data_IF_292718737202
#
_entry.id   IF_292718737202
#
_cell.length_a   1.000
_cell.length_b   1.000
_cell.length_c   1.000
_cell.angle_alpha   90.00
_cell.angle_beta   90.00
_cell.angle_gamma   90.00
#
_symmetry.space_group_name_H-M   'P 1'
#
loop_
_entity.id
_entity.type
_entity.pdbx_description
1 polymer ?
#
# COMPACT_ATOMS: atom_id res chain seq x y z
N UNK A 1 69.23 -9.03 -1.25
CA UNK A 1 69.56 -10.43 -2.36
C UNK A 1 68.31 -11.39 -1.89
N UNK A 2 67.33 -11.49 -2.81
CA UNK A 2 66.30 -12.51 -3.03
C UNK A 2 66.20 -12.81 -2.19
N UNK A 3 64.07 -13.12 -1.79
CA UNK A 3 63.37 -13.71 -2.66
C UNK A 3 61.72 -13.46 -2.52
N UNK A 4 61.18 -13.26 -3.39
CA UNK A 4 59.54 -12.77 -3.16
C UNK A 4 58.83 -14.39 -2.92
N UNK A 5 57.88 -14.47 -2.88
CA UNK A 5 56.40 -15.00 -3.51
C UNK A 5 55.47 -14.08 -3.22
N UNK A 6 54.46 -13.58 -3.96
CA UNK A 6 54.07 -14.02 -5.13
C UNK A 6 52.75 -15.27 -4.60
N UNK A 7 51.61 -14.47 -4.26
CA UNK A 7 50.22 -15.10 -4.53
C UNK A 7 49.54 -13.88 -5.18
N UNK A 8 49.13 -14.06 -6.00
CA UNK A 8 47.40 -13.86 -6.69
C UNK A 8 46.95 -14.84 -6.68
N UNK A 9 45.84 -14.28 -6.14
CA UNK A 9 44.86 -15.31 -6.06
C UNK A 9 43.54 -14.32 -6.90
N UNK A 10 43.30 -14.48 -8.62
CA UNK A 10 42.70 -14.52 -9.51
C UNK A 10 41.24 -15.87 -8.92
N UNK A 11 40.03 -14.90 -8.53
CA UNK A 11 38.97 -15.86 -8.51
C UNK A 11 37.65 -14.87 -9.27
N UNK A 12 38.07 -14.97 -10.44
CA UNK A 12 37.20 -14.97 -11.76
C UNK A 12 36.04 -16.29 -11.86
N UNK A 13 35.30 -16.08 -11.42
CA UNK A 13 33.74 -17.26 -11.07
C UNK A 13 32.61 -16.53 -11.67
N UNK A 14 32.62 -15.72 -12.62
CA UNK A 14 31.09 -15.61 -13.44
C UNK A 14 30.85 -16.99 -13.70
N UNK A 15 29.44 -17.33 -14.01
CA UNK A 15 28.83 -18.47 -14.57
C UNK A 15 28.46 -19.79 -13.83
N UNK A 16 27.28 -19.50 -12.90
CA UNK A 16 26.23 -20.80 -13.25
C UNK A 16 25.12 -20.18 -13.05
N UNK A 17 23.99 -19.92 -14.03
CA UNK A 17 22.89 -19.96 -14.37
C UNK A 17 21.84 -20.50 -14.96
N UNK A 18 21.21 -21.51 -15.06
CA UNK A 18 20.39 -22.14 -15.42
C UNK A 18 19.74 -21.62 -16.62
N UNK A 19 20.40 -21.45 -17.69
CA UNK A 19 19.97 -21.72 -19.14
C UNK A 19 18.39 -21.44 -19.38
N UNK A 20 17.63 -21.09 -18.90
CA UNK A 20 15.63 -21.33 -19.08
C UNK A 20 15.42 -20.14 -19.83
N UNK A 21 16.00 -18.65 -19.85
CA UNK A 21 15.70 -17.59 -20.25
C UNK A 21 16.09 -16.78 -21.22
N UNK A 22 17.20 -16.83 -21.46
CA UNK A 22 18.09 -15.95 -22.17
C UNK A 22 18.12 -16.53 -23.68
N UNK A 23 17.07 -16.20 -24.39
CA UNK A 23 17.04 -16.13 -25.72
C UNK A 23 15.89 -15.59 -26.07
N UNK A 24 15.83 -14.63 -27.24
CA UNK A 24 16.84 -13.83 -27.49
C UNK A 24 16.25 -12.05 -27.89
N UNK A 25 17.47 -11.23 -27.94
CA UNK A 25 17.89 -10.21 -28.94
C UNK A 25 16.87 -8.82 -28.79
N UNK A 26 17.37 -7.92 -28.67
CA UNK A 26 17.17 -6.66 -28.95
C UNK A 26 18.39 -6.25 -30.00
N UNK A 27 18.76 -4.90 -31.11
CA UNK A 27 17.57 -4.09 -31.50
C UNK A 27 17.62 -3.64 -32.36
N UNK A 28 16.74 -2.58 -32.89
CA UNK A 28 17.33 -2.18 -34.11
C UNK A 28 15.92 -0.73 -34.48
N UNK A 29 16.86 0.61 -34.29
CA UNK A 29 16.48 1.69 -34.89
C UNK A 29 15.42 2.30 -35.53
N UNK A 30 14.93 3.56 -34.89
CA UNK A 30 14.05 4.43 -35.36
C UNK A 30 13.55 4.73 -36.75
N UNK A 31 12.14 5.49 -36.54
CA UNK A 31 11.84 6.42 -37.53
C UNK A 31 10.67 6.61 -36.82
N UNK A 32 10.40 8.10 -36.71
CA UNK A 32 9.18 8.90 -36.43
C UNK A 32 9.38 9.74 -37.73
N UNK A 33 8.38 10.66 -37.94
CA UNK A 33 6.89 11.00 -37.76
C UNK A 33 5.84 11.18 -39.25
N UNK A 34 4.21 11.02 -39.26
CA UNK A 34 3.71 11.31 -39.99
C UNK A 34 2.46 12.12 -39.29
N UNK A 35 1.65 13.42 -39.44
CA UNK A 35 0.87 13.77 -38.62
C UNK A 35 -0.90 13.66 -39.26
N UNK A 36 -1.53 14.48 -38.28
CA UNK A 36 -2.67 15.19 -38.86
C UNK A 36 -4.22 14.76 -39.65
N UNK A 37 -5.12 14.47 -38.65
CA UNK A 37 -6.39 14.91 -38.67
C UNK A 37 -7.65 14.54 -38.04
N UNK A 38 -8.53 15.27 -37.57
CA UNK A 38 -9.74 14.61 -37.11
C UNK A 38 -10.28 15.85 -37.63
N UNK A 39 -11.77 16.54 -38.61
CA UNK A 39 -12.54 16.77 -37.45
C UNK A 39 -14.50 15.93 -38.28
N UNK A 40 -14.63 15.75 -36.97
CA UNK A 40 -16.21 16.45 -37.07
C UNK A 40 -17.32 16.29 -37.88
N UNK A 41 -18.75 15.53 -36.89
CA UNK A 41 -20.03 15.71 -36.88
C UNK A 41 -21.14 15.14 -36.19
N UNK A 42 -21.54 15.31 -35.24
CA UNK A 42 -22.97 16.25 -34.92
C UNK A 42 -24.13 15.25 -35.70
N UNK A 43 -24.61 14.69 -35.26
CA UNK A 43 -26.28 14.72 -35.09
C UNK A 43 -26.80 14.05 -33.93
N UNK A 44 -27.71 14.58 -33.05
CA UNK A 44 -29.31 13.91 -32.55
C UNK A 44 -30.44 14.87 -33.53
N UNK A 45 -31.65 14.08 -33.53
CA UNK A 45 -32.46 14.65 -32.96
C UNK A 45 -33.53 13.32 -32.52
N UNK A 46 -33.76 13.07 -31.62
CA UNK A 46 -35.20 13.80 -30.51
C UNK A 46 -36.63 13.11 -30.76
N UNK A 47 -37.26 13.01 -29.87
CA UNK A 47 -38.40 12.72 -29.50
C UNK A 47 -39.45 11.46 -30.32
N UNK A 48 -40.06 10.69 -29.11
CA UNK A 48 -41.30 10.60 -28.80
C UNK A 48 -41.30 9.27 -27.70
N UNK A 49 -42.19 10.12 -26.61
CA UNK A 49 -43.21 10.20 -26.07
C UNK A 49 -44.13 8.33 -26.07
N UNK A 50 -44.51 7.98 -24.94
CA UNK A 50 -45.46 7.29 -24.26
C UNK A 50 -45.58 6.77 -22.90
N UNK A 51 -46.19 7.15 -22.10
CA UNK A 51 -46.67 6.55 -20.73
C UNK A 51 -47.81 6.60 -20.98
N UNK A 52 -48.62 5.35 -20.29
CA UNK A 52 -48.87 4.62 -19.28
C UNK A 52 -49.87 3.27 -19.75
N UNK A 53 -49.17 2.43 -18.85
CA UNK A 53 -50.42 1.36 -18.13
C UNK A 53 -50.24 0.68 -17.31
N UNK A 54 -50.95 1.03 -15.81
CA UNK A 54 -51.51 0.41 -14.36
C UNK A 54 -51.81 -1.09 -14.75
N UNK A 55 -51.70 -1.61 -14.14
CA UNK A 55 -52.60 -3.15 -12.91
C UNK A 55 -51.38 -3.47 -11.97
N UNK A 56 -51.20 -2.57 -10.91
CA UNK A 56 -52.55 -3.55 -9.88
C UNK A 56 -52.84 -4.86 -9.78
N UNK A 57 -52.76 -6.14 -8.82
CA UNK A 57 -52.02 -5.86 -7.21
C UNK A 57 -52.43 -7.04 -6.52
N UNK A 58 -51.88 -7.19 -5.79
CA UNK A 58 -52.20 -8.72 -4.47
C UNK A 58 -51.77 -9.51 -4.63
N UNK A 59 -50.80 -10.51 -4.21
CA UNK A 59 -50.82 -11.37 -2.77
C UNK A 59 -50.03 -11.38 -1.91
N UNK A 60 -50.29 -11.20 -0.31
CA UNK A 60 -49.71 -11.64 0.68
C UNK A 60 -49.80 -12.88 0.93
N UNK A 61 -48.89 -13.55 1.51
CA UNK A 61 -48.65 -14.60 2.63
C UNK A 61 -47.44 -14.77 2.58
N UNK A 62 -47.50 -14.24 4.12
CA UNK A 62 -46.32 -14.87 4.91
C UNK A 62 -46.87 -15.17 6.45
N UNK A 63 -46.69 -16.01 7.95
CA UNK A 63 -45.20 -16.47 7.77
C UNK A 63 -46.03 -18.01 7.88
N UNK A 64 -44.92 -19.45 7.86
CA UNK A 64 -44.83 -20.47 8.50
C UNK A 64 -43.97 -20.62 9.33
N UNK A 65 -43.65 -20.23 10.59
CA UNK A 65 -42.98 -21.01 11.59
C UNK A 65 -42.24 -21.83 11.51
N UNK A 66 -40.21 -21.99 11.35
CA UNK A 66 -39.69 -23.12 11.47
C UNK A 66 -39.29 -22.75 12.36
N UNK A 67 -38.79 -23.91 13.51
CA UNK A 67 -37.82 -23.71 14.63
C UNK A 67 -36.33 -23.26 14.28
N UNK A 68 -35.97 -22.03 15.45
CA UNK A 68 -34.06 -22.19 15.32
C UNK A 68 -33.42 -23.31 15.66
N UNK A 69 -32.32 -23.99 14.90
CA UNK A 69 -31.16 -24.62 15.08
C UNK A 69 -30.44 -24.18 15.66
N UNK A 70 -28.85 -24.85 17.10
CA UNK A 70 -28.37 -23.84 17.31
C UNK A 70 -27.27 -23.28 16.72
N UNK A 71 -26.96 -21.66 16.77
CA UNK A 71 -25.73 -21.46 16.05
C UNK A 71 -24.40 -22.13 16.02
N UNK A 72 -24.04 -22.76 15.71
CA UNK A 72 -22.81 -22.71 15.05
C UNK A 72 -21.77 -21.11 15.27
N UNK A 73 -20.86 -21.04 16.05
CA UNK A 73 -19.94 -20.03 15.73
C UNK A 73 -18.97 -20.09 14.27
N UNK A 74 -19.33 -18.49 14.02
CA UNK A 74 -18.36 -18.10 12.87
C UNK A 74 -16.96 -18.51 12.99
N UNK A 75 -16.07 -19.80 12.75
CA UNK A 75 -14.68 -20.05 12.82
C UNK A 75 -14.40 -18.92 11.87
N UNK A 76 -12.96 -18.65 11.64
CA UNK A 76 -12.11 -17.58 11.40
C UNK A 76 -12.40 -18.25 9.67
N UNK A 77 -13.49 -17.35 8.94
CA UNK A 77 -13.26 -17.57 7.61
C UNK A 77 -12.02 -17.65 6.85
N UNK A 78 -11.68 -18.70 6.31
CA UNK A 78 -10.76 -19.42 5.57
C UNK A 78 -10.34 -18.51 4.17
N UNK A 79 -9.37 -17.31 4.39
CA UNK A 79 -9.56 -16.16 3.17
C UNK A 79 -9.21 -17.37 1.98
N UNK A 80 -9.81 -17.05 1.04
CA UNK A 80 -9.87 -17.80 -0.23
C UNK A 80 -9.15 -16.90 -1.08
N UNK A 81 -7.40 -17.32 -0.80
CA UNK A 81 -6.66 -16.68 -1.60
C UNK A 81 -6.82 -16.62 -3.18
N UNK A 82 -7.57 -15.83 -3.74
CA UNK A 82 -7.76 -15.74 -5.30
C UNK A 82 -6.20 -15.44 -5.43
N UNK A 83 -5.70 -15.57 -6.51
CA UNK A 83 -4.54 -15.05 -7.09
C UNK A 83 -4.27 -13.41 -7.73
N UNK A 84 -5.69 -12.84 -7.22
CA UNK A 84 -5.71 -11.67 -7.42
C UNK A 84 -4.65 -10.58 -6.96
N UNK A 85 -4.22 -9.84 -7.78
CA UNK A 85 -3.20 -8.95 -6.37
C UNK A 85 -4.35 -7.98 -5.17
N UNK A 86 -3.94 -8.13 -4.26
CA UNK A 86 -4.75 -7.26 -3.06
C UNK A 86 -5.43 -5.74 -3.64
N UNK A 87 -6.55 -5.50 -3.67
CA UNK A 87 -7.00 -4.11 -3.91
C UNK A 87 -5.91 -2.81 -3.43
N UNK A 88 -5.58 -2.74 -2.57
CA UNK A 88 -4.18 -1.90 -1.91
C UNK A 88 -3.25 -1.79 -3.16
N UNK A 89 -2.82 -3.60 -3.66
CA UNK A 89 -1.66 -3.83 -4.72
C UNK A 89 -2.38 -2.36 -5.73
N UNK A 90 -3.57 -2.85 -6.38
CA UNK A 90 -4.03 -2.36 -7.34
C UNK A 90 -3.93 -0.55 -6.90
N UNK A 91 -4.17 -0.41 -5.87
CA UNK A 91 -4.68 1.21 -5.39
C UNK A 91 -3.54 1.43 -6.10
N UNK A 92 -2.12 1.41 -5.45
CA UNK A 92 -0.82 2.01 -5.41
C UNK A 92 -0.35 1.79 -7.15
N UNK A 93 -0.87 1.12 -7.80
CA UNK A 93 -0.11 0.90 -9.41
C UNK A 93 -1.16 2.15 -9.81
N UNK A 94 -2.71 2.55 -9.40
CA UNK A 94 -3.24 3.48 -10.43
C UNK A 94 -3.93 4.75 -10.26
N UNK A 95 -3.53 4.80 -8.67
CA UNK A 95 -3.64 5.98 -8.22
C UNK A 95 -2.24 6.71 -7.61
N UNK A 96 -2.51 7.76 -7.81
CA UNK A 96 -1.28 8.69 -7.61
C UNK A 96 -1.19 9.05 -6.27
N UNK A 97 -2.47 8.72 -5.32
CA UNK A 97 -2.58 9.17 -3.74
C UNK A 97 -2.24 7.56 -3.29
N UNK A 98 -2.59 5.94 -3.50
CA UNK A 98 -1.80 5.11 -3.63
C UNK A 98 0.04 5.33 -3.60
N UNK A 99 0.35 5.72 -4.55
CA UNK A 99 1.76 6.04 -4.83
C UNK A 99 2.86 6.82 -3.36
N UNK A 100 1.67 7.66 -3.26
CA UNK A 100 1.92 8.53 -1.91
C UNK A 100 2.08 7.55 -0.68
N UNK A 101 1.05 7.29 -0.14
CA UNK A 101 0.79 5.96 0.57
C UNK A 101 2.03 5.42 0.67
N UNK A 102 2.05 4.14 -0.51
CA UNK A 102 4.05 3.68 -0.71
C UNK A 102 4.44 3.87 -0.52
N UNK A 103 4.98 5.46 -0.98
CA UNK A 103 6.10 6.16 -0.70
C UNK A 103 6.39 6.52 1.02
N UNK A 104 5.49 6.66 1.29
CA UNK A 104 5.26 7.01 2.96
C UNK A 104 5.43 5.40 4.10
N UNK A 105 4.62 4.82 3.06
CA UNK A 105 5.18 3.39 4.24
C UNK A 105 6.50 2.52 3.91
N UNK A 106 7.03 3.26 2.94
CA UNK A 106 8.64 2.61 2.95
C UNK A 106 9.24 3.25 3.53
N UNK A 107 9.38 4.81 4.07
CA UNK A 107 10.19 5.29 4.50
C UNK A 107 9.23 6.17 6.14
N UNK A 108 8.30 5.41 6.42
CA UNK A 108 8.12 6.27 7.76
C UNK A 108 8.48 6.51 9.26
N UNK A 109 9.58 5.77 9.01
CA UNK A 109 10.26 5.61 10.41
C UNK A 109 11.12 6.97 10.38
N UNK A 110 11.06 8.01 9.38
CA UNK A 110 11.76 8.78 9.27
C UNK A 110 11.74 10.05 9.53
N UNK A 111 10.25 10.46 9.44
CA UNK A 111 8.83 11.73 9.50
C UNK A 111 7.84 11.03 10.33
N UNK A 112 7.39 10.00 10.87
CA UNK A 112 6.38 9.98 11.86
C UNK A 112 6.83 8.98 12.83
N UNK A 113 6.54 9.61 14.68
CA UNK A 113 6.68 9.21 15.68
C UNK A 113 5.82 8.03 15.76
N UNK A 114 5.77 6.27 15.63
CA UNK A 114 5.12 5.65 15.99
C UNK A 114 5.61 4.54 16.25
N UNK A 115 4.96 4.00 18.04
CA UNK A 115 4.01 4.48 18.58
C UNK A 115 4.24 5.55 19.75
N UNK A 116 3.10 6.71 19.98
CA UNK A 116 3.35 7.89 20.13
C UNK A 116 3.64 7.61 21.56
N UNK A 117 4.52 8.26 22.65
CA UNK A 117 5.03 7.95 23.86
C UNK A 117 3.97 8.33 25.06
N UNK A 118 2.59 8.65 24.71
CA UNK A 118 1.46 8.23 25.42
C UNK A 118 0.96 7.03 25.79
N UNK A 119 1.09 6.53 24.72
CA UNK A 119 0.89 4.73 23.82
C UNK A 119 2.05 4.29 24.99
N UNK A 120 3.41 4.14 25.12
CA UNK A 120 4.43 3.72 25.76
C UNK A 120 4.03 4.16 27.50
N UNK A 121 3.52 5.00 27.85
CA UNK A 121 3.32 5.23 29.27
C UNK A 121 2.57 4.41 29.68
N UNK A 122 1.92 3.07 29.67
CA UNK A 122 1.32 2.15 30.09
C UNK A 122 1.99 1.28 30.76
N UNK A 123 1.91 0.64 31.81
CA UNK A 123 2.84 0.31 32.97
C UNK A 123 2.88 -1.50 32.75
N UNK A 124 3.72 -2.06 32.40
CA UNK A 124 3.93 -3.54 32.07
C UNK A 124 2.85 -4.02 32.82
N UNK A 125 2.21 -4.96 32.29
CA UNK A 125 1.00 -5.94 32.67
C UNK A 125 1.36 -7.23 33.88
N UNK A 126 1.08 -7.39 34.85
CA UNK A 126 1.29 -8.24 35.84
C UNK A 126 1.84 -9.57 35.30
N UNK A 127 2.73 -10.60 35.05
CA UNK A 127 2.97 -11.88 34.42
C UNK A 127 3.50 -11.22 32.81
N UNK A 128 3.43 -10.28 32.13
CA UNK A 128 4.24 -10.09 31.15
C UNK A 128 5.59 -9.31 31.15
N UNK A 129 6.12 -9.63 30.14
CA UNK A 129 7.66 -9.01 30.05
C UNK A 129 7.16 -8.37 28.69
N UNK A 130 7.78 -7.17 28.81
CA UNK A 130 8.27 -5.87 27.51
C UNK A 130 9.27 -7.04 26.42
N UNK A 131 8.89 -6.72 25.08
CA UNK A 131 9.40 -7.37 24.34
C UNK A 131 10.92 -6.31 23.47
N UNK A 132 11.78 -6.55 23.50
CA UNK A 132 13.11 -5.53 23.45
C UNK A 132 12.74 -5.52 21.59
N UNK A 133 12.72 -3.99 21.51
CA UNK A 133 12.90 -3.62 20.61
C UNK A 133 11.47 -3.32 20.10
N UNK A 134 10.27 -3.56 20.86
CA UNK A 134 9.27 -3.23 20.23
C UNK A 134 8.36 -2.62 21.74
N UNK A 135 8.66 -1.13 21.79
CA UNK A 135 8.00 -0.22 23.12
C UNK A 135 6.61 -0.87 22.85
N UNK A 136 5.92 -0.95 24.08
CA UNK A 136 4.26 -1.24 23.87
C UNK A 136 4.00 -2.86 23.64
N UNK A 137 4.65 -3.37 23.63
CA UNK A 137 4.70 -5.13 23.32
C UNK A 137 5.03 -5.77 24.17
N UNK A 138 4.59 -6.80 24.68
CA UNK A 138 4.60 -7.82 25.98
C UNK A 138 4.17 -8.58 25.43
N UNK A 139 5.22 -9.84 26.32
CA UNK A 139 4.64 -11.10 25.98
C UNK A 139 4.70 -11.54 27.58
N UNK A 140 3.58 -12.75 27.21
CA UNK A 140 3.23 -12.96 29.00
C UNK A 140 4.26 -14.34 29.33
N UNK A 141 4.70 -14.35 30.37
CA UNK A 141 5.84 -15.33 30.83
C UNK A 141 5.44 -16.25 31.66
N UNK A 142 4.15 -15.96 32.47
CA UNK A 142 3.91 -16.30 33.50
C UNK A 142 2.47 -16.68 33.69
N UNK A 143 2.15 -17.43 34.42
CA UNK A 143 0.13 -17.75 34.51
C UNK A 143 0.43 -18.61 32.96
N UNK A 144 -0.95 -19.14 33.07
CA UNK A 144 -2.21 -19.32 32.15
C UNK A 144 -2.38 -19.07 30.55
N UNK A 145 -1.57 -17.71 30.63
CA UNK A 145 -1.34 -17.09 29.26
C UNK A 145 0.33 -17.13 28.35
N UNK A 146 0.80 -17.89 29.18
CA UNK A 146 2.47 -17.87 28.52
C UNK A 146 2.65 -18.00 27.01
N UNK A 147 3.36 -17.07 26.72
CA UNK A 147 3.38 -17.06 25.26
C UNK A 147 2.48 -15.87 24.27
N UNK A 148 1.67 -15.68 25.08
CA UNK A 148 0.81 -14.89 24.60
C UNK A 148 0.99 -13.41 24.32
N UNK A 149 0.98 -12.52 22.97
CA UNK A 149 1.18 -11.64 23.01
C UNK A 149 0.07 -10.41 23.02
N UNK A 150 0.87 -9.19 23.62
CA UNK A 150 0.06 -7.79 24.15
C UNK A 150 0.52 -6.75 23.26
N UNK A 151 0.20 -6.49 22.57
CA UNK A 151 0.04 -4.99 21.81
C UNK A 151 -0.75 -3.77 22.30
N UNK A 152 -0.29 -2.96 23.37
CA UNK A 152 -1.26 -1.83 23.51
C UNK A 152 -0.72 -0.57 22.72
N UNK A 153 0.14 -0.63 21.36
CA UNK A 153 0.21 0.56 20.65
C UNK A 153 -0.93 0.90 20.30
N UNK A 154 -0.97 2.39 19.59
CA UNK A 154 -2.79 2.83 18.85
C UNK A 154 -2.44 2.36 17.80
N UNK A 155 -3.70 1.28 17.71
CA UNK A 155 -3.29 0.84 16.13
C UNK A 155 -4.32 1.43 14.66
N UNK A 156 -5.06 2.81 15.59
CA UNK A 156 -6.02 3.72 14.87
C UNK A 156 -4.56 5.10 14.30
N UNK A 157 -3.91 5.36 14.67
CA UNK A 157 -2.86 6.11 14.59
C UNK A 157 -1.49 5.59 14.06
N UNK A 158 -1.10 4.03 13.94
CA UNK A 158 -0.21 3.29 12.79
C UNK A 158 -0.20 3.71 11.55
N UNK A 159 1.03 4.11 11.39
CA UNK A 159 1.19 4.43 9.80
C UNK A 159 1.33 2.96 8.92
N UNK A 160 -0.33 2.54 8.56
CA UNK A 160 -0.52 1.08 7.67
C UNK A 160 -1.76 2.20 6.28
N UNK A 161 -1.71 1.20 5.27
CA UNK A 161 -2.74 1.56 4.13
C UNK A 161 -3.78 1.46 4.64
N UNK A 162 -4.53 1.17 5.84
CA UNK A 162 -5.88 1.34 6.34
C UNK A 162 -5.90 2.77 6.80
N UNK A 163 -5.25 3.12 7.50
CA UNK A 163 -5.08 4.82 7.87
C UNK A 163 -4.75 5.68 7.37
N UNK A 164 -4.05 5.26 6.22
CA UNK A 164 -3.61 6.11 5.18
C UNK A 164 -4.40 6.73 4.16
N UNK A 165 -5.47 5.28 3.69
CA UNK A 165 -6.72 5.66 2.93
C UNK A 165 -7.30 7.14 2.86
N UNK A 166 -7.43 6.95 4.16
CA UNK A 166 -8.57 8.19 4.79
C UNK A 166 -8.15 9.14 4.71
N UNK A 167 -6.66 9.55 5.18
CA UNK A 167 -6.10 10.79 4.80
C UNK A 167 -6.19 11.76 3.90
N UNK A 168 -6.37 12.97 3.99
CA UNK A 168 -6.55 13.70 2.31
C UNK A 168 -5.00 13.78 2.13
N UNK A 169 -5.10 13.56 1.02
CA UNK A 169 -3.94 13.84 -0.26
C UNK A 169 -3.28 15.38 0.16
N UNK A 170 -3.51 16.02 0.64
CA UNK A 170 -2.83 17.44 1.15
C UNK A 170 -1.92 17.00 2.24
N UNK A 171 -2.30 16.09 3.04
CA UNK A 171 -1.62 16.11 4.45
C UNK A 171 -1.28 14.83 4.55
N UNK A 172 -1.24 14.12 3.27
CA UNK A 172 -0.30 12.54 3.04
C UNK A 172 1.09 13.55 2.17
N UNK A 173 0.78 14.40 1.65
CA UNK A 173 2.21 14.80 0.72
C UNK A 173 2.97 15.94 1.78
N UNK A 174 2.57 16.62 3.00
CA UNK A 174 3.33 16.98 4.05
C UNK A 174 3.93 16.10 4.94
N UNK A 175 2.98 14.96 4.95
CA UNK A 175 3.59 13.59 5.37
C UNK A 175 4.98 12.75 4.94
N UNK A 176 4.88 12.73 3.67
CA UNK A 176 5.92 12.63 2.64
C UNK A 176 6.65 13.41 2.31
N UNK A 177 6.67 14.63 2.88
CA UNK A 177 8.00 15.65 2.30
C UNK A 177 8.54 15.48 3.90
N UNK A 178 8.04 15.59 4.81
CA UNK A 178 8.45 15.12 6.00
C UNK A 178 9.55 13.87 6.62
N UNK A 179 9.00 12.32 5.85
CA UNK A 179 9.73 11.80 5.82
C UNK A 179 10.97 11.62 4.32
N UNK A 180 10.66 12.27 3.47
CA UNK A 180 11.61 12.36 2.73
C UNK A 180 12.78 13.25 3.37
N UNK A 181 12.69 14.40 4.08
CA UNK A 181 13.66 15.39 4.65
C UNK A 181 14.61 14.43 5.53
N UNK A 182 13.28 13.87 6.59
CA UNK A 182 14.16 13.04 7.60
C UNK A 182 15.10 12.03 7.28
N UNK A 183 14.76 11.02 6.20
CA UNK A 183 15.25 9.81 5.14
C UNK A 183 16.74 10.74 4.82
N UNK A 184 16.56 12.02 4.11
CA UNK A 184 17.98 13.17 3.64
C UNK A 184 18.76 13.21 4.86
N UNK A 185 18.20 13.64 5.83
CA UNK A 185 19.27 14.09 6.88
C UNK A 185 19.71 12.74 7.59
N UNK A 186 19.19 11.36 7.81
CA UNK A 186 19.96 10.44 8.16
C UNK A 186 20.73 9.84 6.81
N UNK A 187 20.54 9.74 5.82
CA UNK A 187 21.43 9.29 4.61
C UNK A 187 22.60 10.34 4.89
N UNK A 188 23.73 10.23 5.37
CA UNK A 188 25.02 10.97 5.22
C UNK A 188 25.65 10.04 4.47
N UNK A 189 25.57 10.51 2.52
CA UNK A 189 26.67 10.57 1.89
C UNK A 189 27.09 9.52 1.94
N UNK A 190 26.62 7.97 2.20
CA UNK A 190 27.41 6.63 2.35
C UNK A 190 27.27 5.71 0.87
N UNK A 191 26.11 6.07 0.41
CA UNK A 191 25.75 5.99 -1.13
C UNK A 191 24.95 6.99 -1.95
N UNK A 192 26.04 7.33 -2.79
CA UNK A 192 25.38 8.43 -3.69
C UNK A 192 24.10 8.19 -4.96
N UNK A 193 24.29 6.72 -5.00
CA UNK A 193 22.66 6.81 -5.80
C UNK A 193 21.25 6.80 -4.90
N UNK A 194 21.40 6.69 -3.17
CA UNK A 194 20.18 6.67 -2.42
C UNK A 194 19.60 8.08 -2.57
N UNK A 195 20.87 9.29 -2.73
CA UNK A 195 20.36 10.39 -2.29
C UNK A 195 19.46 11.31 -3.92
N UNK A 196 20.24 10.87 -5.17
CA UNK A 196 19.88 11.05 -6.53
C UNK A 196 17.98 10.31 -6.61
N UNK A 197 17.76 9.09 -5.96
CA UNK A 197 15.98 8.73 -5.65
C UNK A 197 15.49 9.47 -4.70
N UNK A 198 16.01 10.00 -3.49
CA UNK A 198 15.31 10.74 -2.32
C UNK A 198 14.80 12.34 -3.66
N UNK A 199 15.92 12.95 -4.04
CA UNK A 199 15.95 13.86 -4.93
C UNK A 199 14.60 14.39 -6.14
N UNK A 200 14.34 12.65 -6.67
CA UNK A 200 13.30 12.61 -7.63
C UNK A 200 12.48 12.34 -6.63
N UNK A 201 11.61 11.59 -5.61
CA UNK A 201 10.69 11.43 -5.16
C UNK A 201 10.39 12.79 -4.45
N UNK A 202 11.36 13.74 -4.13
CA UNK A 202 11.09 14.93 -3.44
C UNK A 202 10.28 16.02 -4.23
N UNK A 203 11.01 16.07 -5.71
CA UNK A 203 10.95 16.89 -6.88
C UNK A 203 9.41 16.34 -6.88
N UNK A 204 9.26 15.38 -7.07
CA UNK A 204 7.96 14.67 -7.38
C UNK A 204 6.62 14.73 -6.58
N UNK A 205 7.26 14.98 -5.07
CA UNK A 205 6.30 14.97 -3.90
C UNK A 205 5.93 16.84 -3.86
N UNK A 206 6.71 17.68 -4.40
CA UNK A 206 6.36 19.07 -4.68
C UNK A 206 5.06 19.40 -5.61
N UNK A 207 5.39 18.56 -6.91
CA UNK A 207 4.73 18.67 -8.35
C UNK A 207 3.43 18.19 -7.94
N UNK A 208 2.71 17.68 -7.10
CA UNK A 208 1.83 17.02 -6.30
C UNK A 208 0.77 18.07 -6.19
N UNK A 209 -0.27 18.08 -6.99
CA UNK A 209 -1.78 18.50 -6.57
C UNK A 209 -2.96 17.83 -5.57
N UNK A 210 -2.92 18.36 -4.70
CA UNK A 210 -3.46 17.45 -3.78
C UNK A 210 -5.06 17.03 -3.46
N UNK A 211 -5.39 18.60 -3.79
CA UNK A 211 -7.31 18.46 -3.97
C UNK A 211 -7.58 17.67 -5.71
N UNK A 212 -6.43 17.79 -6.67
CA UNK A 212 -6.57 16.86 -7.75
C UNK A 212 -6.41 15.25 -7.39
N UNK A 213 -5.37 14.87 -6.94
CA UNK A 213 -4.91 13.49 -6.57
C UNK A 213 -6.08 13.38 -5.63
N UNK A 214 -6.32 13.63 -4.12
CA UNK A 214 -7.60 13.42 -3.75
C UNK A 214 -9.14 12.95 -4.23
N UNK A 215 -9.92 13.82 -5.45
CA UNK A 215 -10.81 13.68 -6.26
C UNK A 215 -10.39 12.04 -6.91
N UNK A 216 -9.19 12.04 -7.31
CA UNK A 216 -9.28 10.88 -8.32
C UNK A 216 -8.63 9.47 -7.69
N UNK A 217 -8.26 9.49 -6.54
CA UNK A 217 -8.08 8.62 -5.57
C UNK A 217 -8.92 8.45 -4.90
N UNK A 218 -10.04 8.63 -4.69
CA UNK A 218 -11.50 8.74 -3.93
C UNK A 218 -12.07 7.91 -4.88
N UNK A 219 -12.17 8.13 -6.09
CA UNK A 219 -12.44 7.43 -7.88
C UNK A 219 -12.32 5.76 -7.74
N UNK A 220 -10.93 6.08 -7.69
CA UNK A 220 -10.22 4.65 -7.45
C UNK A 220 -10.24 3.99 -6.72
N UNK A 221 -10.42 4.46 -5.58
CA UNK A 221 -10.68 3.90 -3.89
C UNK A 221 -12.37 2.84 -4.09
N UNK A 222 -13.06 3.68 -4.69
CA UNK A 222 -14.55 3.40 -4.63
C UNK A 222 -14.82 2.01 -5.81
N UNK A 223 -13.87 2.55 -6.73
CA UNK A 223 -14.20 1.24 -7.99
C UNK A 223 -13.29 0.16 -7.68
N UNK A 224 -12.54 -0.05 -6.73
CA UNK A 224 -11.95 -1.20 -6.26
C UNK A 224 -12.44 -1.48 -4.70
N UNK A 225 -13.42 -1.02 -4.22
CA UNK A 225 -14.02 -1.38 -2.74
C UNK A 225 -13.43 -1.27 -1.65
N UNK A 226 -12.27 -0.12 -1.84
CA UNK A 226 -11.96 0.63 -0.55
C UNK A 226 -12.39 1.44 0.33
N UNK A 227 -13.49 2.22 -0.42
CA UNK A 227 -14.01 3.12 0.33
C UNK A 227 -15.64 3.12 0.49
N UNK A 228 -16.34 2.95 0.96
CA UNK A 228 -18.03 3.10 1.07
C UNK A 228 -18.35 4.66 0.68
#
# INVERSE_FOLDING_TARGET
MVKKPADSMDFDSDDDMPLGEMKKKAPAKKKAPAKKKSPAKKSKPAAKKSIPAKKAAAKKTTPAKKKPTPKKKPGPTAVKVTNAAPASSKFYATSEKGRMIQAILCRWWYGISWPSADALATPVPRGYESLDGFSGVYICTSGTNVGKILDNRNHDECPCFNNLIDTHAGELKSTLAKCIEGQMEKLEDKTGYTMKELEKIKKWCNGINGDKVEKEGIKVAKGLGLSD
#
